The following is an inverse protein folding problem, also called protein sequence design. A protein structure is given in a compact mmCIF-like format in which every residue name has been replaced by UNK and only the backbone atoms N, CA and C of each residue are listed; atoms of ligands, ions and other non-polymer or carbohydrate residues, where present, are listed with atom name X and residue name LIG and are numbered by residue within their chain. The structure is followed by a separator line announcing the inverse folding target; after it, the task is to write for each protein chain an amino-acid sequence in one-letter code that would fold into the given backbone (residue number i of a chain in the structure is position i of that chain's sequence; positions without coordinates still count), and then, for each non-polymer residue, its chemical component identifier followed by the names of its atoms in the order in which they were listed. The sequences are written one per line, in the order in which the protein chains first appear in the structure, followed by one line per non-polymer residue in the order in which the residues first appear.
data_IF_612950523797
#
_entry.id   IF_612950523797
#
_cell.length_a   1.000
_cell.length_b   1.000
_cell.length_c   1.000
_cell.angle_alpha   90.00
_cell.angle_beta   90.00
_cell.angle_gamma   90.00
#
_symmetry.space_group_name_H-M   'P 1'
#
loop_
_entity.id
_entity.type
_entity.pdbx_description
1 polymer ?
#
# COMPACT_ATOMS: atom_id res chain seq x y z
N UNK A 1 -0.98 -8.16 -17.79
CA UNK A 1 -2.31 -8.05 -17.12
C UNK A 1 -2.61 -9.27 -16.26
N UNK A 2 -2.44 -10.48 -16.83
CA UNK A 2 -2.70 -11.74 -16.11
C UNK A 2 -1.79 -11.91 -14.88
N UNK A 3 -0.74 -11.10 -14.81
CA UNK A 3 0.20 -11.17 -13.69
C UNK A 3 1.05 -9.90 -13.60
N UNK A 4 1.77 -9.53 -14.69
CA UNK A 4 2.61 -8.34 -14.69
C UNK A 4 1.91 -7.11 -14.14
N UNK A 5 2.12 -6.84 -12.86
CA UNK A 5 1.50 -5.70 -12.19
C UNK A 5 1.70 -4.41 -12.97
N UNK A 6 1.00 -3.37 -12.54
CA UNK A 6 1.10 -2.06 -13.19
C UNK A 6 1.16 -0.95 -12.14
N UNK A 7 2.21 -0.15 -12.19
CA UNK A 7 2.40 0.93 -11.24
C UNK A 7 1.26 1.93 -11.30
N UNK A 8 0.80 2.37 -10.12
CA UNK A 8 -0.28 3.32 -10.02
C UNK A 8 -0.11 4.19 -8.76
N UNK A 9 -0.02 5.50 -8.97
CA UNK A 9 0.15 6.43 -7.85
C UNK A 9 -1.11 6.48 -6.99
N UNK A 10 -0.93 6.43 -5.68
CA UNK A 10 -2.06 6.47 -4.76
C UNK A 10 -1.80 7.40 -3.58
N UNK A 11 -2.84 8.08 -3.15
CA UNK A 11 -2.76 9.00 -2.02
C UNK A 11 -3.94 8.77 -1.08
N UNK A 12 -3.71 8.85 0.22
CA UNK A 12 -4.77 8.64 1.20
C UNK A 12 -4.69 9.64 2.34
N UNK A 13 -5.62 9.51 3.28
CA UNK A 13 -5.68 10.40 4.44
C UNK A 13 -6.00 9.59 5.70
N UNK A 14 -5.16 9.72 6.71
CA UNK A 14 -5.36 9.00 7.96
C UNK A 14 -6.09 9.86 8.99
N UNK A 15 -6.60 9.21 10.03
CA UNK A 15 -7.32 9.92 11.09
C UNK A 15 -6.58 9.80 12.41
N UNK A 16 -6.57 10.89 13.18
CA UNK A 16 -5.90 10.90 14.48
C UNK A 16 -6.49 9.85 15.41
N UNK A 17 -6.01 8.61 15.30
CA UNK A 17 -6.50 7.54 16.14
C UNK A 17 -6.70 6.24 15.40
N UNK A 18 -6.48 6.26 14.08
CA UNK A 18 -6.63 5.06 13.26
C UNK A 18 -5.41 4.15 13.37
N UNK A 19 -5.62 2.85 13.20
CA UNK A 19 -4.55 1.87 13.28
C UNK A 19 -3.99 1.55 11.90
N UNK A 20 -4.68 2.01 10.85
CA UNK A 20 -4.24 1.78 9.49
C UNK A 20 -4.78 2.85 8.55
N UNK A 21 -4.38 2.80 7.29
CA UNK A 21 -4.84 3.77 6.30
C UNK A 21 -6.06 3.29 5.54
N UNK A 22 -6.57 2.11 5.90
CA UNK A 22 -7.74 1.58 5.24
C UNK A 22 -7.47 0.29 4.48
N UNK A 23 -6.36 -0.38 4.79
CA UNK A 23 -6.03 -1.62 4.12
C UNK A 23 -4.80 -2.28 4.74
N UNK A 24 -4.90 -3.59 4.97
CA UNK A 24 -3.79 -4.36 5.55
C UNK A 24 -2.93 -4.95 4.44
N UNK A 25 -1.65 -5.14 4.74
CA UNK A 25 -0.72 -5.69 3.76
C UNK A 25 -0.19 -7.06 4.19
N UNK A 26 0.46 -7.75 3.26
CA UNK A 26 1.02 -9.06 3.52
C UNK A 26 2.45 -9.16 2.98
N UNK A 27 3.32 -9.81 3.73
CA UNK A 27 4.71 -9.97 3.32
C UNK A 27 4.82 -10.92 2.14
N UNK A 28 5.39 -10.43 1.04
CA UNK A 28 5.55 -11.25 -0.14
C UNK A 28 6.70 -12.21 0.02
N UNK A 29 6.42 -13.39 0.54
CA UNK A 29 7.46 -14.39 0.78
C UNK A 29 7.76 -15.19 -0.47
N UNK A 30 7.04 -14.94 -1.55
CA UNK A 30 7.28 -15.65 -2.80
C UNK A 30 8.51 -15.08 -3.48
N UNK A 31 8.94 -13.92 -2.98
CA UNK A 31 10.11 -13.24 -3.50
C UNK A 31 10.67 -12.28 -2.45
N UNK A 32 10.09 -11.08 -2.39
CA UNK A 32 10.49 -10.04 -1.45
C UNK A 32 9.55 -8.84 -1.57
N UNK A 33 9.09 -8.31 -0.44
CA UNK A 33 8.21 -7.15 -0.47
C UNK A 33 6.95 -7.33 0.33
N UNK A 34 5.92 -6.53 0.01
CA UNK A 34 4.64 -6.59 0.71
C UNK A 34 3.52 -6.08 -0.18
N UNK A 35 2.34 -6.68 -0.07
CA UNK A 35 1.19 -6.28 -0.87
C UNK A 35 -0.07 -6.21 -0.02
N UNK A 36 -1.00 -5.33 -0.41
CA UNK A 36 -2.25 -5.18 0.32
C UNK A 36 -3.04 -6.48 0.34
N UNK A 37 -3.35 -6.94 1.55
CA UNK A 37 -4.11 -8.17 1.72
C UNK A 37 -5.61 -7.91 1.69
N UNK A 38 -6.00 -6.71 2.09
CA UNK A 38 -7.41 -6.34 2.12
C UNK A 38 -7.59 -4.85 2.37
N UNK A 39 -8.56 -4.25 1.67
CA UNK A 39 -8.86 -2.84 1.81
C UNK A 39 -10.29 -2.62 2.29
N UNK A 40 -10.48 -1.61 3.14
CA UNK A 40 -11.81 -1.31 3.66
C UNK A 40 -12.75 -0.84 2.54
N UNK A 41 -13.77 -1.65 2.21
CA UNK A 41 -14.72 -1.30 1.16
C UNK A 41 -15.40 0.05 1.39
N UNK A 42 -15.03 1.03 0.57
CA UNK A 42 -15.59 2.38 0.67
C UNK A 42 -14.86 3.21 1.73
N UNK A 43 -13.55 3.03 1.80
CA UNK A 43 -12.75 3.77 2.76
C UNK A 43 -11.63 4.55 2.10
N UNK A 44 -10.70 5.12 2.89
CA UNK A 44 -9.58 5.89 2.35
C UNK A 44 -8.85 5.13 1.25
N UNK A 45 -8.62 3.84 1.48
CA UNK A 45 -7.95 3.02 0.49
C UNK A 45 -8.75 2.87 -0.79
N UNK A 46 -10.07 2.74 -0.65
CA UNK A 46 -10.95 2.60 -1.80
C UNK A 46 -11.09 3.94 -2.53
N UNK A 47 -11.03 5.02 -1.75
CA UNK A 47 -11.15 6.36 -2.32
C UNK A 47 -9.88 6.74 -3.07
N UNK A 48 -8.75 6.23 -2.59
CA UNK A 48 -7.47 6.51 -3.23
C UNK A 48 -7.30 5.76 -4.53
N UNK A 49 -7.70 4.49 -4.54
CA UNK A 49 -7.58 3.68 -5.74
C UNK A 49 -6.78 2.41 -5.52
N UNK A 50 -6.46 2.12 -4.25
CA UNK A 50 -5.69 0.92 -3.94
C UNK A 50 -6.46 -0.34 -4.31
N UNK A 51 -5.92 -1.10 -5.25
CA UNK A 51 -6.56 -2.33 -5.70
C UNK A 51 -5.79 -3.55 -5.18
N UNK A 52 -6.50 -4.62 -4.78
CA UNK A 52 -5.89 -5.84 -4.27
C UNK A 52 -4.61 -6.24 -5.03
N UNK A 53 -3.58 -6.62 -4.27
CA UNK A 53 -2.29 -7.02 -4.84
C UNK A 53 -1.38 -5.82 -5.08
N UNK A 54 -1.92 -4.61 -4.87
CA UNK A 54 -1.16 -3.39 -5.07
C UNK A 54 0.12 -3.40 -4.23
N UNK A 55 1.16 -4.02 -4.77
CA UNK A 55 2.44 -4.10 -4.09
C UNK A 55 3.07 -2.73 -3.94
N UNK A 56 2.97 -2.16 -2.75
CA UNK A 56 3.54 -0.85 -2.47
C UNK A 56 5.02 -0.79 -2.86
N UNK A 57 5.31 -0.11 -3.95
CA UNK A 57 6.69 0.01 -4.43
C UNK A 57 7.44 1.11 -3.69
N UNK A 58 6.98 2.35 -3.86
CA UNK A 58 7.62 3.50 -3.22
C UNK A 58 6.64 4.24 -2.32
N UNK A 59 6.94 4.28 -1.03
CA UNK A 59 6.09 4.96 -0.07
C UNK A 59 6.63 6.34 0.29
N UNK A 60 5.83 7.37 0.01
CA UNK A 60 6.22 8.75 0.30
C UNK A 60 7.64 9.04 -0.17
N UNK A 61 7.98 8.58 -1.37
CA UNK A 61 9.30 8.78 -1.97
C UNK A 61 10.29 7.70 -1.53
N UNK A 62 9.99 7.01 -0.43
CA UNK A 62 10.87 5.96 0.08
C UNK A 62 10.63 4.65 -0.67
N UNK A 63 11.69 4.14 -1.30
CA UNK A 63 11.61 2.89 -2.04
C UNK A 63 11.43 1.70 -1.11
N UNK A 64 10.18 1.42 -0.74
CA UNK A 64 9.88 0.30 0.15
C UNK A 64 9.48 -0.94 -0.63
N UNK A 65 10.04 -1.09 -1.83
CA UNK A 65 9.75 -2.23 -2.68
C UNK A 65 10.32 -3.51 -2.08
N UNK A 66 11.57 -3.44 -1.64
CA UNK A 66 12.23 -4.60 -1.04
C UNK A 66 12.05 -4.63 0.47
N UNK A 67 11.06 -3.88 0.96
CA UNK A 67 10.78 -3.83 2.39
C UNK A 67 9.94 -5.02 2.83
N UNK A 68 9.77 -5.16 4.15
CA UNK A 68 8.98 -6.24 4.70
C UNK A 68 7.73 -5.70 5.37
N UNK A 69 6.78 -6.58 5.69
CA UNK A 69 5.54 -6.18 6.33
C UNK A 69 5.81 -5.34 7.57
N UNK A 70 6.77 -5.77 8.39
CA UNK A 70 7.11 -5.05 9.61
C UNK A 70 7.60 -3.64 9.30
N UNK A 71 8.03 -3.41 8.07
CA UNK A 71 8.53 -2.09 7.67
C UNK A 71 7.47 -1.30 6.92
N UNK A 72 6.63 -2.01 6.16
CA UNK A 72 5.57 -1.37 5.40
C UNK A 72 4.40 -1.00 6.29
N UNK A 73 4.12 -1.83 7.29
CA UNK A 73 3.02 -1.56 8.21
C UNK A 73 3.22 -0.20 8.90
N UNK A 74 4.40 0.03 9.50
CA UNK A 74 4.68 1.30 10.18
C UNK A 74 4.79 2.45 9.20
N UNK A 75 5.49 2.22 8.08
CA UNK A 75 5.65 3.25 7.06
C UNK A 75 4.29 3.75 6.60
N UNK A 76 3.31 2.86 6.63
CA UNK A 76 1.95 3.21 6.23
C UNK A 76 1.29 4.10 7.29
N UNK A 77 1.34 3.65 8.54
CA UNK A 77 0.76 4.40 9.64
C UNK A 77 1.66 5.55 10.10
N UNK A 78 2.83 5.67 9.48
CA UNK A 78 3.77 6.73 9.84
C UNK A 78 3.76 7.87 8.82
N UNK A 79 3.03 7.70 7.73
CA UNK A 79 2.96 8.73 6.70
C UNK A 79 2.29 10.00 7.22
N UNK A 80 1.62 9.89 8.36
CA UNK A 80 0.95 11.04 8.94
C UNK A 80 -0.51 11.11 8.57
N UNK A 81 -1.01 12.32 8.35
CA UNK A 81 -2.41 12.52 7.98
C UNK A 81 -2.68 12.12 6.53
N UNK A 82 -1.62 11.78 5.80
CA UNK A 82 -1.77 11.40 4.40
C UNK A 82 -0.74 10.34 4.01
N UNK A 83 -1.10 9.50 3.04
CA UNK A 83 -0.20 8.44 2.58
C UNK A 83 -0.07 8.45 1.06
N UNK A 84 1.00 9.06 0.58
CA UNK A 84 1.27 9.13 -0.86
C UNK A 84 2.27 8.05 -1.22
N UNK A 85 1.87 7.11 -2.06
CA UNK A 85 2.76 6.02 -2.47
C UNK A 85 2.45 5.51 -3.87
N UNK A 86 3.43 4.78 -4.42
CA UNK A 86 3.30 4.20 -5.75
C UNK A 86 3.28 2.69 -5.66
N UNK A 87 2.11 2.10 -5.91
CA UNK A 87 1.96 0.65 -5.83
C UNK A 87 1.88 0.02 -7.22
N UNK A 88 1.96 -1.30 -7.27
CA UNK A 88 1.89 -2.04 -8.53
C UNK A 88 0.93 -3.22 -8.43
N UNK A 89 -0.09 -3.23 -9.28
CA UNK A 89 -1.07 -4.31 -9.27
C UNK A 89 -1.41 -4.76 -10.70
N UNK A 90 -1.70 -6.05 -10.84
CA UNK A 90 -2.04 -6.62 -12.14
C UNK A 90 -3.45 -6.21 -12.56
N UNK A 91 -3.59 -5.54 -13.73
CA UNK A 91 -4.89 -5.10 -14.23
C UNK A 91 -5.77 -6.26 -14.68
#
# INVERSE_FOLDING_TARGET
SPTPVELHKVTLYKDSGMEDFGFSVADGLLEKGVYVKNIRPAGPGDLGGLKPYDRLLQVNHVRTRDFDCCLVVPLIAESGNKLDLVISRNP
#
